data_IF_424173017227
#
_entry.id   IF_424173017227
#
_cell.length_a   1.000
_cell.length_b   1.000
_cell.length_c   1.000
_cell.angle_alpha   90.00
_cell.angle_beta   90.00
_cell.angle_gamma   90.00
#
_symmetry.space_group_name_H-M   'P 1'
#
loop_
_entity.id
_entity.type
_entity.pdbx_description
1 polymer ?
#
# COMPACT_ATOMS: atom_id res chain seq x y z
N UNK A 1 17.36 -0.42 4.48
CA UNK A 1 18.39 0.72 3.65
C UNK A 1 18.02 2.11 3.74
N UNK A 2 16.75 2.76 4.20
CA UNK A 2 17.00 4.05 5.20
C UNK A 2 17.52 4.09 6.42
N UNK A 3 17.24 2.77 7.19
CA UNK A 3 17.66 3.20 8.58
C UNK A 3 19.64 2.86 8.65
N UNK A 4 19.47 1.64 7.45
CA UNK A 4 21.31 1.34 7.65
C UNK A 4 21.73 2.71 7.42
N UNK A 5 21.35 3.72 6.00
CA UNK A 5 22.41 4.72 4.92
C UNK A 5 22.23 5.65 6.95
N UNK A 6 21.47 5.93 7.80
CA UNK A 6 20.81 6.89 8.82
C UNK A 6 22.25 5.97 9.56
N UNK A 7 22.10 4.84 10.24
CA UNK A 7 23.36 4.66 10.98
C UNK A 7 24.78 4.90 10.62
N UNK A 8 25.13 4.94 9.26
CA UNK A 8 26.58 5.38 8.84
C UNK A 8 26.18 7.12 8.88
N UNK A 9 25.56 7.25 9.30
CA UNK A 9 25.55 9.39 9.56
C UNK A 9 24.80 9.89 8.07
N UNK A 10 24.23 9.55 7.35
CA UNK A 10 23.82 9.73 6.37
C UNK A 10 22.18 10.69 6.47
N UNK A 11 21.90 11.40 6.33
CA UNK A 11 20.94 12.50 6.59
C UNK A 11 20.32 12.71 4.72
N UNK A 12 19.43 10.91 4.49
CA UNK A 12 18.89 10.76 3.75
C UNK A 12 17.24 10.47 3.80
N UNK A 13 16.72 10.85 2.73
CA UNK A 13 14.93 10.73 2.81
C UNK A 13 14.75 9.59 2.14
N UNK A 14 13.96 8.13 2.52
CA UNK A 14 12.65 7.40 2.17
C UNK A 14 12.48 7.32 0.58
N UNK A 15 11.68 8.85 0.39
CA UNK A 15 11.87 9.21 -1.32
C UNK A 15 13.26 8.91 -1.96
N UNK A 16 14.15 9.97 -1.68
CA UNK A 16 15.05 10.08 -2.30
C UNK A 16 15.93 8.52 -2.95
N UNK A 17 16.30 7.67 -1.49
CA UNK A 17 16.78 6.27 -1.55
C UNK A 17 16.09 5.35 -3.10
N UNK A 18 14.52 6.08 -2.72
CA UNK A 18 13.52 4.89 -3.56
C UNK A 18 13.80 5.17 -5.17
N UNK A 19 14.17 6.35 -5.55
CA UNK A 19 14.13 7.19 -6.76
C UNK A 19 16.12 6.28 -7.13
N UNK A 20 16.70 6.95 -6.18
CA UNK A 20 18.02 6.22 -6.76
C UNK A 20 18.22 4.64 -6.67
N UNK A 21 17.24 3.91 -5.92
CA UNK A 21 17.51 2.45 -6.37
C UNK A 21 16.71 1.83 -7.73
N UNK A 22 15.66 2.47 -7.71
CA UNK A 22 15.03 2.43 -9.33
C UNK A 22 15.92 3.23 -10.37
N UNK A 23 16.45 3.76 -10.39
CA UNK A 23 17.54 4.39 -11.70
C UNK A 23 18.37 3.74 -11.95
N UNK A 24 19.28 3.41 -10.67
CA UNK A 24 20.05 1.87 -10.63
C UNK A 24 19.50 0.34 -11.03
N UNK A 25 17.83 0.09 -11.01
CA UNK A 25 17.65 -0.91 -11.23
C UNK A 25 17.61 -2.14 -10.42
N UNK A 26 18.26 -0.93 -9.11
CA UNK A 26 18.14 -2.56 -7.70
C UNK A 26 16.64 -2.35 -7.14
N UNK A 27 16.09 -3.55 -6.70
CA UNK A 27 15.22 -4.11 -6.32
C UNK A 27 15.29 -4.71 -5.27
N UNK A 28 14.62 -5.22 -4.06
CA UNK A 28 14.58 -5.93 -2.73
C UNK A 28 14.16 -7.64 -3.06
N UNK A 29 14.77 -8.36 -2.94
CA UNK A 29 14.72 -9.75 -2.70
C UNK A 29 13.58 -10.03 -2.02
N UNK A 30 13.18 -9.22 -1.22
CA UNK A 30 11.94 -9.85 0.02
C UNK A 30 10.54 -9.32 -0.88
N UNK A 31 9.77 -10.32 -1.06
CA UNK A 31 8.67 -10.51 -1.16
C UNK A 31 7.60 -9.38 -1.35
N UNK A 32 7.17 -8.50 -1.72
CA UNK A 32 6.06 -7.62 -1.76
C UNK A 32 4.90 -8.00 -0.92
N UNK A 33 4.37 -7.33 -0.07
CA UNK A 33 3.14 -7.67 0.68
C UNK A 33 2.41 -7.36 -0.23
N UNK A 34 2.00 -8.76 -0.56
CA UNK A 34 0.47 -9.10 -1.41
C UNK A 34 -0.85 -8.80 -0.86
N UNK A 35 -1.20 -7.39 -0.79
CA UNK A 35 -2.39 -6.72 -0.22
C UNK A 35 -3.78 -6.85 -0.36
N UNK A 36 -3.89 -7.13 -1.64
CA UNK A 36 -4.54 -7.67 -2.72
C UNK A 36 -5.20 -9.01 -2.44
N UNK A 37 -4.67 -10.22 -1.72
CA UNK A 37 -5.00 -11.04 -1.37
C UNK A 37 -5.08 -11.52 0.05
N UNK A 38 -6.48 -11.78 0.27
CA UNK A 38 -6.65 -12.35 1.83
C UNK A 38 -5.49 -13.29 2.09
N UNK A 39 -5.16 -13.07 3.95
CA UNK A 39 -4.51 -13.24 4.35
C UNK A 39 -5.46 -14.97 4.79
N UNK A 40 -4.91 -16.13 4.96
CA UNK A 40 -5.75 -17.63 5.53
C UNK A 40 -6.66 -17.35 6.66
N UNK A 41 -7.55 -17.49 6.35
CA UNK A 41 -8.61 -17.36 7.26
C UNK A 41 -9.41 -15.99 7.52
N UNK A 42 -9.14 -14.98 5.95
CA UNK A 42 -9.88 -14.64 5.90
C UNK A 42 -10.81 -14.20 5.45
N UNK A 43 -12.08 -13.92 5.77
CA UNK A 43 -13.69 -13.97 4.85
C UNK A 43 -13.80 -13.04 3.89
N UNK A 44 -14.00 -13.26 2.76
CA UNK A 44 -14.25 -12.82 1.34
C UNK A 44 -15.80 -12.13 1.71
N UNK A 45 -15.69 -10.62 2.11
CA UNK A 45 -17.01 -10.06 2.00
C UNK A 45 -17.18 -9.71 0.32
N UNK A 46 -18.40 -10.38 -0.08
CA UNK A 46 -19.24 -9.52 -1.07
C UNK A 46 -18.96 -8.11 -0.89
N UNK A 47 -19.07 -7.58 -2.42
CA UNK A 47 -19.31 -5.82 -2.74
C UNK A 47 -20.72 -5.76 -2.81
N UNK A 48 -21.41 -5.50 -1.52
CA UNK A 48 -22.49 -5.27 -1.32
C UNK A 48 -23.21 -4.34 -2.33
N UNK A 49 -22.55 -3.51 -2.87
CA UNK A 49 -22.61 -2.06 -3.75
C UNK A 49 -23.09 -2.58 -5.06
N UNK A 50 -22.69 -3.97 -5.45
CA UNK A 50 -22.59 -4.45 -6.86
C UNK A 50 -23.64 -4.40 -7.38
N UNK A 51 -24.51 -3.66 -8.58
CA UNK A 51 -26.07 -3.44 -9.12
C UNK A 51 -26.68 -2.92 -8.15
N UNK A 52 -26.32 -1.99 -6.93
CA UNK A 52 -27.44 -1.54 -6.46
C UNK A 52 -27.43 -0.29 -7.31
N UNK A 53 -28.86 0.28 -7.41
CA UNK A 53 -29.25 1.57 -8.31
C UNK A 53 -29.10 3.08 -6.87
N UNK A 54 -27.99 3.81 -7.14
CA UNK A 54 -27.84 4.84 -6.23
C UNK A 54 -28.50 5.83 -6.91
N UNK A 55 -29.86 6.60 -6.22
CA UNK A 55 -30.59 7.45 -7.44
C UNK A 55 -31.25 8.75 -5.83
N UNK A 56 -30.43 8.77 -4.86
CA UNK A 56 -30.60 9.63 -4.08
C UNK A 56 -29.68 10.24 -3.34
N UNK A 57 -29.54 11.25 -3.09
CA UNK A 57 -28.29 11.56 -1.50
C UNK A 57 -28.64 10.66 -0.63
N UNK A 58 -27.55 10.70 0.03
CA UNK A 58 -27.31 9.64 1.39
C UNK A 58 -27.58 8.23 1.01
N UNK A 59 -27.59 7.27 0.03
CA UNK A 59 -27.84 6.11 0.43
C UNK A 59 -26.50 5.38 0.27
N UNK A 60 -25.24 5.94 0.15
CA UNK A 60 -24.44 5.50 0.15
C UNK A 60 -22.80 6.51 1.21
N UNK A 61 -22.33 5.33 1.72
CA UNK A 61 -20.93 6.40 2.33
C UNK A 61 -19.45 5.32 2.30
N UNK A 62 -18.63 6.09 2.25
CA UNK A 62 -17.17 5.47 1.61
C UNK A 62 -16.14 5.94 2.31
N UNK A 63 -14.91 5.28 3.22
CA UNK A 63 -14.38 5.02 4.42
C UNK A 63 -13.57 4.64 3.70
N UNK A 64 -11.73 5.36 3.56
CA UNK A 64 -10.89 4.64 3.21
C UNK A 64 -9.53 4.34 4.13
N UNK A 65 -8.92 3.26 4.42
CA UNK A 65 -7.84 3.57 5.28
C UNK A 65 -6.50 3.35 4.63
N UNK A 66 -5.39 4.34 4.75
CA UNK A 66 -4.50 4.36 4.23
C UNK A 66 -3.53 4.15 5.29
N UNK A 67 -2.95 3.00 5.10
CA UNK A 67 -1.76 2.42 5.95
C UNK A 67 -0.27 3.22 5.29
N UNK A 68 0.45 3.82 6.45
CA UNK A 68 1.74 4.60 6.50
C UNK A 68 3.07 3.50 5.41
#
# INVERSE_FOLDING_TARGET
MRKYLRGLGYKVSRKRIQRLMRLMGLSSVASRKRTTVPGDGHKVYAYLLRNLDINRPDMVWASDISVP
#
